data_IF_153703334973
#
_entry.id   IF_153703334973
#
_cell.length_a   1.000
_cell.length_b   1.000
_cell.length_c   1.000
_cell.angle_alpha   90.00
_cell.angle_beta   90.00
_cell.angle_gamma   90.00
#
_symmetry.space_group_name_H-M   'P 1'
#
loop_
_entity.id
_entity.type
_entity.pdbx_description
1 polymer ?
#
# COMPACT_ATOMS: atom_id res chain seq x y z
N UNK A 1 19.78 19.36 15.35
CA UNK A 1 19.64 18.92 14.02
C UNK A 1 18.66 17.66 14.01
N UNK A 2 17.62 17.04 13.72
CA UNK A 2 16.61 15.89 13.97
C UNK A 2 16.81 15.49 12.06
N UNK A 3 17.27 14.69 11.69
CA UNK A 3 17.93 14.51 10.47
C UNK A 3 16.50 13.04 10.38
N UNK A 4 15.20 14.08 10.00
CA UNK A 4 14.02 13.63 9.51
C UNK A 4 13.93 12.74 8.19
N UNK A 5 14.95 11.44 8.20
CA UNK A 5 14.89 10.76 7.54
C UNK A 5 13.58 10.16 7.49
N UNK A 6 12.73 10.27 5.84
CA UNK A 6 11.77 9.05 5.50
C UNK A 6 12.30 7.82 5.45
N UNK A 7 11.59 7.06 6.43
CA UNK A 7 12.36 5.63 6.78
C UNK A 7 11.80 5.13 5.09
N UNK A 8 13.00 4.55 5.05
CA UNK A 8 13.73 4.01 3.64
C UNK A 8 12.99 2.68 3.46
N UNK A 9 12.02 2.16 2.97
CA UNK A 9 11.39 0.90 3.34
C UNK A 9 12.14 0.23 1.95
N UNK A 10 12.75 -0.92 2.07
CA UNK A 10 13.25 -1.54 0.87
C UNK A 10 12.69 -2.12 0.11
N UNK A 11 13.06 -2.72 -1.02
CA UNK A 11 12.56 -3.15 -2.09
C UNK A 11 12.66 -4.49 -2.01
N UNK A 12 11.64 -5.72 -2.19
CA UNK A 12 11.62 -7.11 -2.35
C UNK A 12 12.53 -7.87 -2.88
N UNK A 13 13.45 -7.27 -3.81
CA UNK A 13 14.74 -7.75 -4.08
C UNK A 13 15.94 -7.42 -3.59
N UNK A 14 15.58 -7.00 -2.14
CA UNK A 14 16.39 -6.71 -0.95
C UNK A 14 16.24 -7.41 0.06
N UNK A 15 15.07 -8.58 0.25
CA UNK A 15 15.15 -9.20 1.24
C UNK A 15 14.99 -10.68 0.66
N UNK A 16 15.44 -12.00 1.07
CA UNK A 16 15.35 -13.64 1.15
C UNK A 16 14.39 -14.14 0.47
N UNK A 17 14.08 -14.23 -0.71
CA UNK A 17 13.03 -14.93 -1.14
C UNK A 17 12.25 -15.85 -0.34
N UNK A 18 11.01 -15.59 -0.37
CA UNK A 18 10.18 -16.18 0.88
C UNK A 18 9.98 -17.94 0.70
N UNK A 19 10.74 -19.03 0.98
CA UNK A 19 10.71 -20.54 0.82
C UNK A 19 9.10 -20.89 0.56
N UNK A 20 7.84 -19.92 1.09
CA UNK A 20 6.67 -20.45 0.91
C UNK A 20 5.89 -18.99 0.16
N UNK A 21 5.26 -19.21 -1.11
CA UNK A 21 4.60 -17.82 -1.30
C UNK A 21 3.14 -17.68 -0.36
N UNK A 22 2.64 -19.08 0.12
CA UNK A 22 1.36 -19.12 0.50
C UNK A 22 1.82 -18.35 2.07
N UNK A 23 2.79 -18.88 2.74
CA UNK A 23 2.86 -18.43 4.03
C UNK A 23 3.10 -16.89 4.14
N UNK A 24 3.82 -16.57 2.72
CA UNK A 24 4.20 -14.97 2.91
C UNK A 24 2.93 -14.06 2.61
N UNK A 25 2.40 -14.65 1.61
CA UNK A 25 0.94 -14.38 1.43
C UNK A 25 0.16 -14.12 2.43
N UNK A 26 -0.72 -15.01 2.78
CA UNK A 26 -1.69 -15.12 4.12
C UNK A 26 -1.27 -15.93 5.40
N UNK A 27 0.10 -15.65 5.76
CA UNK A 27 0.80 -15.79 7.00
C UNK A 27 0.56 -17.10 7.36
N UNK A 28 0.27 -18.39 6.73
CA UNK A 28 -0.52 -19.84 6.86
C UNK A 28 -0.62 -20.29 5.40
N UNK A 29 -0.41 -21.95 5.47
CA UNK A 29 -0.42 -22.71 4.43
C UNK A 29 -1.58 -23.33 4.90
N UNK A 30 -2.69 -23.17 6.35
CA UNK A 30 -3.92 -23.73 6.21
C UNK A 30 -4.85 -23.17 5.68
N UNK A 31 -5.75 -23.93 4.84
CA UNK A 31 -6.57 -22.93 4.46
C UNK A 31 -8.24 -22.46 5.14
N UNK A 32 -7.94 -23.65 6.34
CA UNK A 32 -9.21 -22.76 6.87
C UNK A 32 -8.73 -21.27 7.81
N UNK A 33 -7.88 -21.27 8.47
CA UNK A 33 -6.82 -20.13 8.96
C UNK A 33 -7.00 -19.00 7.83
N UNK A 34 -6.50 -19.28 6.57
CA UNK A 34 -6.75 -18.20 5.11
C UNK A 34 -8.40 -17.73 5.34
N UNK A 35 -9.19 -18.57 5.47
CA UNK A 35 -10.41 -18.37 4.90
C UNK A 35 -11.26 -17.12 5.97
N UNK A 36 -10.20 -17.23 7.21
CA UNK A 36 -10.76 -16.94 8.35
C UNK A 36 -9.90 -15.27 8.76
N UNK A 37 -9.23 -14.97 8.06
CA UNK A 37 -8.23 -13.80 7.90
C UNK A 37 -9.05 -12.20 7.32
N UNK A 38 -8.58 -11.30 7.82
CA UNK A 38 -9.44 -10.50 7.78
C UNK A 38 -8.65 -9.20 7.16
N UNK A 39 -9.05 -8.10 6.29
CA UNK A 39 -8.47 -6.89 5.69
C UNK A 39 -7.22 -6.45 6.92
N UNK A 40 -7.67 -6.05 7.88
CA UNK A 40 -7.12 -5.65 9.12
C UNK A 40 -5.97 -6.71 9.27
N UNK A 41 -6.12 -7.91 9.88
CA UNK A 41 -5.28 -8.26 10.45
C UNK A 41 -4.24 -8.60 9.45
N UNK A 42 -4.34 -8.72 7.95
CA UNK A 42 -3.52 -8.75 6.75
C UNK A 42 -2.59 -7.86 6.62
N UNK A 43 -3.27 -6.60 6.98
CA UNK A 43 -2.69 -5.45 7.18
C UNK A 43 -1.33 -4.89 7.86
N UNK A 44 -1.84 -5.27 9.11
CA UNK A 44 -1.30 -5.40 10.64
C UNK A 44 -0.21 -6.37 10.12
N UNK A 45 -0.23 -7.47 10.27
CA UNK A 45 0.49 -8.51 9.58
C UNK A 45 1.76 -8.18 8.88
N UNK A 46 1.37 -7.26 7.42
CA UNK A 46 2.38 -6.97 6.78
C UNK A 46 3.51 -5.46 7.26
N UNK A 47 2.77 -4.50 7.85
CA UNK A 47 3.14 -3.89 8.21
C UNK A 47 4.49 -3.91 9.65
N UNK A 48 3.79 -4.65 10.51
CA UNK A 48 4.93 -5.61 11.61
C UNK A 48 6.05 -5.92 10.73
N UNK A 49 5.68 -6.71 9.53
CA UNK A 49 6.81 -7.63 9.37
C UNK A 49 7.63 -6.69 8.71
N UNK A 50 7.45 -5.03 8.40
CA UNK A 50 8.55 -4.12 8.19
C UNK A 50 8.91 -3.08 8.76
N UNK A 51 8.56 -3.57 9.91
CA UNK A 51 8.25 -2.62 11.54
C UNK A 51 7.91 -1.12 10.93
N UNK A 52 6.80 -0.95 9.97
CA UNK A 52 5.68 0.33 10.23
C UNK A 52 5.04 0.91 11.15
N UNK A 53 5.13 1.83 11.81
CA UNK A 53 4.29 2.14 13.01
C UNK A 53 3.29 2.79 12.25
N UNK A 54 1.82 2.90 13.10
CA UNK A 54 0.70 3.60 12.12
C UNK A 54 0.92 5.51 12.39
N UNK A 55 1.91 5.62 12.93
CA UNK A 55 2.52 7.06 12.66
C UNK A 55 3.36 7.54 11.37
N UNK A 56 4.38 6.55 11.38
CA UNK A 56 5.42 6.25 9.89
C UNK A 56 4.13 6.21 8.58
N UNK A 57 3.14 5.15 8.96
CA UNK A 57 2.20 5.02 7.51
C UNK A 57 1.46 6.48 7.62
N UNK A 58 1.01 6.94 8.33
CA UNK A 58 0.54 8.58 8.34
C UNK A 58 1.30 9.28 7.24
N UNK A 59 2.55 9.42 7.50
CA UNK A 59 3.81 9.98 7.28
C UNK A 59 3.78 10.00 5.63
N UNK A 60 3.92 8.65 5.51
CA UNK A 60 4.26 7.88 4.07
C UNK A 60 3.12 8.19 3.33
N UNK A 61 1.67 8.28 3.71
CA UNK A 61 0.57 8.26 2.98
C UNK A 61 -0.28 9.62 2.29
N UNK A 62 -0.02 10.47 3.67
CA UNK A 62 -0.69 11.25 3.76
C UNK A 62 -2.16 11.60 4.61
N UNK A 63 -2.54 10.49 5.27
CA UNK A 63 -3.59 9.63 5.53
C UNK A 63 -3.59 10.33 7.09
N UNK A 64 -5.12 10.46 7.76
CA UNK A 64 -5.23 11.41 8.66
C UNK A 64 -5.28 10.07 10.00
N UNK A 65 -3.94 10.08 10.74
CA UNK A 65 -3.89 8.85 11.93
C UNK A 65 -5.22 8.63 12.54
N UNK A 66 -6.07 9.40 12.72
CA UNK A 66 -7.70 8.77 13.16
C UNK A 66 -8.13 7.54 12.08
N UNK A 67 -8.30 8.24 10.79
CA UNK A 67 -8.48 7.34 9.55
C UNK A 67 -7.83 6.15 10.14
N UNK A 68 -6.42 6.16 9.39
CA UNK A 68 -5.87 4.62 9.66
C UNK A 68 -5.82 3.90 10.80
N UNK A 69 -6.06 4.65 12.11
CA UNK A 69 -6.70 3.65 13.34
C UNK A 69 -7.91 3.35 13.23
N UNK A 70 -9.07 3.81 12.56
CA UNK A 70 -10.12 2.97 11.99
C UNK A 70 -9.88 1.81 11.00
N UNK A 71 -8.86 2.15 10.10
CA UNK A 71 -9.10 0.99 8.99
C UNK A 71 -8.30 -0.31 9.83
N UNK A 72 -6.75 0.07 10.54
CA UNK A 72 -6.29 -1.19 11.26
C UNK A 72 -7.15 -1.42 12.06
N UNK A 73 -7.68 -1.22 13.21
CA UNK A 73 -8.70 -1.49 13.85
C UNK A 73 -10.02 -2.70 13.40
N UNK A 74 -10.13 -2.48 11.90
CA UNK A 74 -11.68 -2.79 11.36
C UNK A 74 -12.77 -2.68 11.71
N UNK A 75 -12.88 -0.96 12.32
CA UNK A 75 -14.21 -0.23 12.47
C UNK A 75 -14.60 0.67 11.36
N UNK A 76 -13.36 0.28 10.22
CA UNK A 76 -14.36 1.19 9.00
C UNK A 76 -13.31 0.04 7.78
N UNK A 77 -14.15 0.04 6.92
CA UNK A 77 -13.56 -0.40 5.37
C UNK A 77 -12.87 0.53 5.29
N UNK A 78 -11.59 0.40 4.61
CA UNK A 78 -10.82 1.51 3.86
C UNK A 78 -11.25 1.58 2.22
N UNK A 79 -10.93 2.70 2.00
CA UNK A 79 -11.45 3.34 0.57
C UNK A 79 -10.62 3.11 -0.32
N UNK A 80 -10.71 2.83 -1.50
CA UNK A 80 -10.22 2.05 -2.71
C UNK A 80 -8.90 2.93 -2.88
N UNK A 81 -8.90 4.39 -2.88
CA UNK A 81 -8.06 5.37 -3.73
C UNK A 81 -6.59 5.33 -2.32
N UNK A 82 -7.30 4.90 -0.89
CA UNK A 82 -6.44 4.52 0.55
C UNK A 82 -5.55 3.22 0.40
N UNK A 83 -6.20 2.31 -0.05
CA UNK A 83 -5.38 0.92 0.03
C UNK A 83 -4.57 1.14 -1.43
N UNK A 84 -4.67 1.62 -2.35
CA UNK A 84 -4.09 1.71 -3.16
C UNK A 84 -2.77 2.38 -2.71
N UNK A 85 -2.83 3.88 -2.32
CA UNK A 85 -1.94 4.68 -2.03
C UNK A 85 -0.75 3.97 -0.57
N UNK A 86 -1.96 3.36 0.37
CA UNK A 86 -1.16 2.30 1.45
C UNK A 86 -0.01 1.23 1.11
N UNK A 87 -0.61 0.54 -0.16
CA UNK A 87 -0.09 -0.78 -0.76
C UNK A 87 1.35 0.17 -1.97
N UNK A 88 1.21 1.27 -2.35
CA UNK A 88 2.15 1.65 -2.61
C UNK A 88 3.34 2.61 -1.86
N UNK A 89 2.83 3.29 -0.81
CA UNK A 89 3.58 3.69 0.22
C UNK A 89 4.36 2.97 1.04
N UNK A 90 4.35 1.53 1.32
CA UNK A 90 4.47 0.97 1.64
C UNK A 90 5.55 -0.14 0.94
N UNK A 91 5.23 -0.16 -0.87
CA UNK A 91 6.13 -1.29 -1.65
C UNK A 91 5.58 -2.77 -0.93
N UNK A 92 4.34 -2.53 -1.58
CA UNK A 92 3.90 -4.10 -1.03
C UNK A 92 4.06 -4.81 -2.30
N UNK A 93 4.45 -6.22 -2.06
CA UNK A 93 4.24 -7.05 -2.89
C UNK A 93 3.05 -7.23 -3.86
N UNK A 94 3.42 -7.39 -5.27
CA UNK A 94 1.59 -7.56 -6.10
C UNK A 94 0.74 -8.52 -5.93
N UNK A 95 1.38 -9.99 -4.98
CA UNK A 95 0.67 -11.28 -4.38
C UNK A 95 -0.43 -10.74 -2.86
N UNK A 96 0.54 -9.75 -2.48
CA UNK A 96 0.09 -9.29 -0.77
C UNK A 96 -1.26 -8.31 -1.43
N UNK A 97 -1.03 -7.08 -2.23
CA UNK A 97 -1.85 -6.10 -2.81
C UNK A 97 -3.13 -6.83 -3.41
N UNK A 98 -2.56 -7.97 -4.06
CA UNK A 98 -3.98 -9.09 -4.93
C UNK A 98 -4.80 -9.29 -3.55
N UNK A 99 -4.24 -9.96 -2.73
CA UNK A 99 -5.17 -10.63 -1.41
C UNK A 99 -5.85 -9.36 -0.60
N UNK A 100 -4.85 -8.29 -0.22
CA UNK A 100 -6.02 -6.90 0.27
C UNK A 100 -7.02 -6.42 -0.36
N UNK A 101 -6.91 -6.34 -1.87
CA UNK A 101 -8.14 -6.40 -2.67
C UNK A 101 -8.76 -7.28 -2.83
N UNK A 102 -8.81 -8.63 -2.28
CA UNK A 102 -9.76 -9.94 -2.24
C UNK A 102 -10.08 -9.49 -1.18
N UNK A 103 -10.14 -9.51 0.28
CA UNK A 103 -10.16 -9.51 1.27
C UNK A 103 -11.52 -8.44 1.27
N UNK A 104 -11.75 -6.97 0.63
CA UNK A 104 -12.25 -5.97 0.41
C UNK A 104 -13.26 -6.21 -0.70
N UNK A 105 -13.59 -7.07 -1.24
CA UNK A 105 -14.05 -7.00 -2.63
C UNK A 105 -14.09 -6.31 -3.78
N UNK A 106 -12.32 -5.73 -3.83
CA UNK A 106 -12.38 -4.52 -4.82
C UNK A 106 -11.45 -5.49 -6.16
N UNK A 107 -11.98 -4.69 -7.18
CA UNK A 107 -11.28 -5.29 -8.42
C UNK A 107 -9.76 -4.70 -8.13
N UNK A 108 -8.60 -5.39 -8.64
CA UNK A 108 -7.56 -4.42 -9.02
C UNK A 108 -8.08 -2.90 -9.86
N UNK A 109 -6.94 -2.32 -10.12
CA UNK A 109 -7.19 -0.96 -10.91
C UNK A 109 -6.50 -1.08 -12.55
N UNK A 110 -7.38 -1.12 -13.17
CA UNK A 110 -6.82 -1.72 -14.72
C UNK A 110 -8.18 -2.83 -15.24
N UNK A 111 -8.53 -4.14 -14.06
CA UNK A 111 -8.95 -4.95 -14.52
C UNK A 111 -10.64 -4.80 -15.16
N UNK A 112 -10.92 -4.07 -15.23
CA UNK A 112 -12.40 -3.97 -15.66
C UNK A 112 -12.62 -2.02 -16.70
N UNK A 113 -11.58 -1.59 -16.63
CA UNK A 113 -11.85 -0.56 -17.67
C UNK A 113 -10.19 0.20 -17.59
N UNK A 114 -9.50 -0.95 -18.57
CA UNK A 114 -8.33 -0.39 -19.15
C UNK A 114 -8.13 1.02 -19.97
N UNK A 115 -9.04 1.29 -20.28
CA UNK A 115 -9.16 2.60 -21.16
C UNK A 115 -8.92 3.71 -20.33
N UNK A 116 -9.11 3.36 -18.81
CA UNK A 116 -8.93 5.04 -18.12
C UNK A 116 -7.59 5.12 -17.79
N UNK A 117 -6.95 6.25 -18.24
CA UNK A 117 -5.79 6.30 -18.15
C UNK A 117 -5.29 6.38 -16.41
N UNK A 118 -6.01 6.96 -16.13
CA UNK A 118 -5.77 7.01 -14.30
C UNK A 118 -5.80 5.49 -13.83
N UNK A 119 -6.14 4.37 -13.93
CA UNK A 119 -6.12 3.25 -13.76
C UNK A 119 -5.38 2.58 -13.93
N UNK A 120 -4.88 2.97 -15.44
CA UNK A 120 -3.24 2.34 -16.00
C UNK A 120 -1.79 3.03 -15.14
N UNK A 121 -1.99 4.45 -14.91
CA UNK A 121 -1.38 4.86 -13.67
C UNK A 121 -1.45 4.33 -12.53
N UNK A 122 -2.64 3.95 -12.00
CA UNK A 122 -2.49 3.47 -10.69
C UNK A 122 -1.77 2.01 -10.32
N UNK A 123 -2.27 1.12 -11.35
CA UNK A 123 -1.91 0.01 -11.96
C UNK A 123 -0.06 -0.44 -12.12
N UNK A 124 0.09 0.41 -13.21
CA UNK A 124 1.68 0.61 -12.88
C UNK A 124 2.51 0.56 -11.85
N UNK A 125 2.16 2.10 -11.04
CA UNK A 125 2.82 1.97 -9.99
C UNK A 125 2.63 1.05 -8.27
N UNK A 126 1.51 0.20 -8.57
CA UNK A 126 1.03 -0.82 -7.82
C UNK A 126 2.08 -1.87 -8.09
N UNK A 127 2.62 -2.35 -9.62
CA UNK A 127 2.95 -3.33 -9.98
C UNK A 127 4.78 -3.23 -9.83
N UNK A 128 4.97 -1.82 -9.88
CA UNK A 128 6.36 -1.25 -9.71
C UNK A 128 7.04 -1.02 -8.25
N UNK A 129 6.15 -0.65 -7.31
CA UNK A 129 6.16 -0.19 -6.04
C UNK A 129 7.93 -0.91 -5.36
N UNK A 130 7.31 -2.40 -5.43
CA UNK A 130 8.03 -3.42 -4.35
C UNK A 130 9.31 -3.67 -5.32
N UNK A 131 9.92 -3.18 -6.60
CA UNK A 131 10.71 -3.88 -7.36
C UNK A 131 12.07 -2.67 -7.90
N UNK A 132 11.07 -0.94 -8.01
CA UNK A 132 12.12 0.14 -7.80
C UNK A 132 11.77 1.54 -7.19
N UNK A 133 12.51 1.61 -6.96
CA UNK A 133 12.58 3.02 -5.98
C UNK A 133 11.79 3.95 -6.70
N UNK A 134 11.23 4.30 -8.02
CA UNK A 134 11.16 5.44 -8.61
C UNK A 134 9.77 5.21 -8.48
N UNK A 135 9.03 3.96 -7.99
CA UNK A 135 7.69 3.98 -7.77
C UNK A 135 6.66 4.57 -6.55
N UNK A 136 6.77 5.56 -6.15
CA UNK A 136 6.50 6.25 -4.73
C UNK A 136 4.98 6.72 -5.29
N UNK A 137 4.31 6.99 -3.90
CA UNK A 137 3.12 7.45 -4.18
C UNK A 137 2.94 8.98 -4.56
N UNK A 138 4.56 9.71 -4.43
CA UNK A 138 4.27 11.29 -4.69
C UNK A 138 4.33 11.18 -5.64
N UNK A 139 5.22 10.07 -6.10
CA UNK A 139 4.55 10.12 -8.10
C UNK A 139 4.04 9.98 -8.75
N UNK A 140 3.40 8.51 -8.22
CA UNK A 140 1.61 8.73 -8.47
C UNK A 140 0.86 9.28 -8.37
N UNK A 141 0.86 10.70 -7.31
CA UNK A 141 -0.03 11.76 -6.87
C UNK A 141 0.36 12.90 -8.08
N UNK A 142 1.71 12.99 -8.46
CA UNK A 142 1.76 14.04 -9.61
C UNK A 142 1.45 13.28 -11.14
N UNK A 143 1.84 12.08 -11.06
CA UNK A 143 1.54 11.90 -12.84
C UNK A 143 0.10 11.81 -12.76
N UNK A 144 -0.74 11.42 -12.29
CA UNK A 144 -2.27 11.42 -11.65
C UNK A 144 -2.91 13.25 -12.24
N UNK A 145 -2.04 13.60 -11.25
CA UNK A 145 -2.47 15.21 -11.46
C UNK A 145 -2.17 15.84 -12.83
N UNK A 146 -0.79 15.74 -13.58
CA UNK A 146 -0.67 15.90 -14.87
C UNK A 146 -1.74 15.39 -15.72
N UNK A 147 -2.46 14.47 -15.51
CA UNK A 147 -3.90 14.29 -16.31
C UNK A 147 -5.11 15.18 -15.81
N UNK A 148 -4.66 15.63 -15.01
CA UNK A 148 -6.06 16.32 -14.43
C UNK A 148 -7.10 15.64 -13.62
N UNK A 149 -6.51 13.97 -13.53
CA UNK A 149 -7.42 13.65 -12.03
C UNK A 149 -6.75 13.38 -10.87
N UNK A 150 -7.95 13.41 -9.92
CA UNK A 150 -7.64 13.55 -8.62
C UNK A 150 -6.24 13.10 -8.33
N UNK A 151 -5.55 13.17 -7.07
CA UNK A 151 -4.50 12.06 -6.39
C UNK A 151 -5.01 11.56 -5.66
N UNK A 152 -4.44 9.78 -5.41
CA UNK A 152 -4.84 9.20 -4.08
C UNK A 152 -5.10 9.54 -3.17
N UNK A 153 -4.02 10.42 -2.67
CA UNK A 153 -4.01 11.39 -1.45
C UNK A 153 -3.82 12.55 -1.45
N UNK A 154 -3.74 13.42 -0.15
CA UNK A 154 -3.22 14.51 -0.35
C UNK A 154 -1.57 14.78 0.15
N UNK A 155 -1.02 13.65 -0.24
CA UNK A 155 0.72 13.79 -0.16
C UNK A 155 1.16 14.56 -1.36
N UNK A 156 2.22 15.44 -0.88
CA UNK A 156 2.84 16.08 -1.82
C UNK A 156 4.31 16.40 -1.30
N UNK A 157 4.86 16.28 -2.16
CA UNK A 157 6.95 16.15 -2.12
C UNK A 157 7.27 16.91 -1.23
N UNK A 158 6.66 18.26 -0.94
CA UNK A 158 6.47 19.23 0.16
C UNK A 158 5.96 18.35 1.50
N UNK A 159 5.61 18.01 1.68
CA UNK A 159 4.87 16.61 3.13
C UNK A 159 5.88 15.89 4.13
N UNK A 160 6.69 15.22 2.82
CA UNK A 160 7.50 14.39 3.27
C UNK A 160 8.56 14.52 4.08
N UNK A 161 9.12 16.17 4.35
CA UNK A 161 10.01 16.84 5.08
C UNK A 161 9.26 17.57 6.15
N UNK A 162 7.85 17.91 6.51
CA UNK A 162 7.46 18.77 7.27
C UNK A 162 6.79 17.34 8.26
N UNK A 163 7.18 16.81 9.41
CA UNK A 163 7.09 17.84 11.11
C UNK A 163 8.00 16.92 11.78
#
# INVERSE_FOLDING_TARGET
MNDLHTPQISLFSEHEEPQSYEVYVYGTDDLNEQNKDSFCVALCRYLDEINISQKTLARLTGIAPSTLSRYLSGKRKMQYDYLCAVCIAIRLHPFRQRYLFSLLLYAMPGDQDYRKADKNIIRAYLDGCAFDKRYTLTACNEQLKAIHTKPLTNLTSAKEDSE
#
